data_IF_018502045207
#
_entry.id   IF_018502045207
#
_cell.length_a   1.000
_cell.length_b   1.000
_cell.length_c   1.000
_cell.angle_alpha   90.00
_cell.angle_beta   90.00
_cell.angle_gamma   90.00
#
_symmetry.space_group_name_H-M   'P 1'
#
loop_
_entity.id
_entity.type
_entity.pdbx_description
1 polymer ?
#
# COMPACT_ATOMS: atom_id res chain seq x y z
N UNK A 1 3.02 -11.43 -15.03
CA UNK A 1 1.10 -11.70 -14.54
C UNK A 1 1.15 -12.42 -14.03
N UNK A 2 1.37 -13.65 -13.98
CA UNK A 2 1.25 -15.07 -12.92
C UNK A 2 0.79 -14.47 -11.91
N UNK A 3 1.80 -13.88 -10.64
CA UNK A 3 2.19 -13.60 -9.49
C UNK A 3 1.16 -12.73 -9.30
N UNK A 4 0.34 -11.11 -9.95
CA UNK A 4 -0.34 -10.68 -9.71
C UNK A 4 -1.91 -11.49 -9.71
N UNK A 5 -1.87 -12.89 -10.88
CA UNK A 5 -3.29 -13.61 -10.84
C UNK A 5 -3.43 -14.43 -9.89
N UNK A 6 -2.18 -14.98 -9.08
CA UNK A 6 -2.58 -15.69 -7.86
C UNK A 6 -2.79 -15.21 -6.78
N UNK A 7 -2.47 -13.59 -6.77
CA UNK A 7 -2.73 -12.85 -5.84
C UNK A 7 -4.12 -11.78 -6.27
N UNK A 8 -5.20 -12.81 -7.21
CA UNK A 8 -6.33 -12.26 -7.51
C UNK A 8 -6.03 -10.86 -8.08
N UNK A 9 -5.53 -9.96 -8.38
CA UNK A 9 -4.91 -9.17 -9.04
C UNK A 9 -5.87 -8.48 -10.40
N UNK A 10 -5.48 -9.95 -11.29
CA UNK A 10 -5.95 -10.03 -12.16
C UNK A 10 -6.50 -11.75 -12.18
N UNK A 11 -7.72 -11.56 -12.95
CA UNK A 11 -8.34 -13.33 -13.68
C UNK A 11 -7.49 -13.34 -15.43
N UNK A 12 -7.34 -14.56 -15.35
CA UNK A 12 -6.97 -14.94 -16.64
C UNK A 12 -8.27 -15.74 -17.27
N UNK A 13 -8.05 -15.15 -18.53
CA UNK A 13 -9.00 -16.21 -19.65
C UNK A 13 -8.69 -16.83 -20.68
N UNK A 14 -8.96 -18.27 -20.22
CA UNK A 14 -7.92 -18.98 -21.32
C UNK A 14 -9.10 -19.13 -22.78
N UNK A 15 -8.65 -18.65 -23.92
CA UNK A 15 -9.32 -18.48 -24.88
C UNK A 15 -10.08 -20.05 -25.44
N UNK A 16 -11.55 -20.45 -26.21
CA UNK A 16 -11.59 -21.35 -26.45
C UNK A 16 -10.86 -22.20 -27.86
N UNK A 17 -9.64 -21.69 -28.27
CA UNK A 17 -9.30 -22.11 -29.32
C UNK A 17 -7.47 -22.41 -29.44
N UNK A 18 -7.02 -23.02 -30.18
CA UNK A 18 -5.67 -23.56 -30.27
C UNK A 18 -4.10 -22.33 -30.45
N UNK A 19 -4.91 -21.49 -30.71
CA UNK A 19 -4.07 -20.31 -31.13
C UNK A 19 -3.03 -19.82 -29.93
N UNK A 20 -2.84 -20.38 -29.43
CA UNK A 20 -2.54 -20.29 -27.78
C UNK A 20 -1.27 -19.53 -27.58
N UNK A 21 -1.23 -18.27 -28.08
CA UNK A 21 -0.05 -17.15 -27.98
C UNK A 21 -0.39 -16.15 -27.05
N UNK A 22 -2.16 -15.50 -27.03
CA UNK A 22 -2.54 -14.69 -26.60
C UNK A 22 -3.33 -15.24 -25.05
N UNK A 23 -2.51 -14.51 -23.54
CA UNK A 23 -3.15 -14.70 -22.51
C UNK A 23 -4.21 -13.58 -22.12
N UNK A 24 -5.23 -13.26 -22.50
CA UNK A 24 -6.25 -12.19 -21.80
C UNK A 24 -6.15 -12.25 -20.28
N UNK A 25 -5.65 -11.05 -19.83
CA UNK A 25 -6.13 -10.58 -18.32
C UNK A 25 -6.91 -9.31 -18.50
N UNK A 26 -7.96 -10.06 -17.51
CA UNK A 26 -9.23 -9.14 -17.04
C UNK A 26 -9.04 -8.42 -15.55
N UNK A 27 -9.28 -7.51 -15.33
CA UNK A 27 -9.45 -6.51 -14.17
C UNK A 27 -10.59 -7.39 -13.37
N UNK A 28 -10.22 -7.46 -12.11
CA UNK A 28 -10.97 -7.41 -11.23
C UNK A 28 -11.24 -6.73 -9.98
N UNK A 29 -12.63 -6.70 -9.17
CA UNK A 29 -12.51 -5.56 -8.78
C UNK A 29 -11.33 -4.42 -7.83
N UNK A 30 -10.39 -5.62 -7.03
CA UNK A 30 -9.09 -5.13 -6.21
C UNK A 30 -8.28 -4.19 -7.43
N UNK A 31 -7.92 -4.39 -8.83
CA UNK A 31 -7.47 -4.12 -10.05
C UNK A 31 -8.01 -2.16 -10.21
N UNK A 32 -9.52 -2.75 -10.65
CA UNK A 32 -10.35 -1.49 -10.61
C UNK A 32 -10.09 -0.75 -9.62
N UNK A 33 -9.49 -0.43 -8.26
CA UNK A 33 -9.02 -0.03 -7.83
C UNK A 33 -7.85 1.26 -7.66
N UNK A 34 -6.82 0.43 -8.91
CA UNK A 34 -5.90 1.16 -9.25
C UNK A 34 -5.61 2.14 -10.79
N UNK A 35 -6.99 1.64 -11.11
CA UNK A 35 -7.25 2.62 -12.23
C UNK A 35 -7.86 3.77 -12.33
N UNK A 36 -6.94 4.90 -12.91
CA UNK A 36 -7.72 6.66 -12.57
C UNK A 36 -8.94 6.98 -12.57
N UNK A 37 -10.02 6.12 -13.55
CA UNK A 37 -10.83 6.33 -13.52
C UNK A 37 -11.80 6.52 -12.68
N UNK A 38 -11.60 5.72 -11.64
CA UNK A 38 -12.33 5.51 -10.49
C UNK A 38 -12.96 6.47 -9.49
N UNK A 39 -13.90 6.86 -9.10
CA UNK A 39 -13.77 8.00 -8.46
C UNK A 39 -13.42 7.76 -6.64
N UNK A 40 -13.16 6.13 -6.61
CA UNK A 40 -12.17 5.55 -5.22
C UNK A 40 -10.66 5.15 -5.93
N UNK A 41 -9.73 6.04 -6.67
CA UNK A 41 -8.82 5.35 -6.66
C UNK A 41 -8.24 5.30 -5.58
N UNK A 42 -6.91 4.08 -5.36
CA UNK A 42 -6.51 3.85 -4.35
C UNK A 42 -4.63 3.78 -4.82
N UNK A 43 -4.78 4.41 -6.16
CA UNK A 43 -2.91 4.57 -7.20
C UNK A 43 -2.37 5.32 -6.42
N UNK A 44 -2.61 6.59 -5.44
CA UNK A 44 -1.63 6.85 -5.24
C UNK A 44 -1.36 6.81 -4.10
N UNK A 45 -2.01 6.00 -2.97
CA UNK A 45 -1.93 5.66 -1.47
C UNK A 45 -0.86 4.42 -1.81
N UNK A 46 -1.28 3.50 -3.06
CA UNK A 46 -0.70 2.17 -3.86
C UNK A 46 1.22 2.83 -3.47
N UNK A 47 1.29 3.87 -5.03
CA UNK A 47 2.70 4.85 -4.85
C UNK A 47 3.27 5.25 -3.63
N UNK A 48 2.51 6.08 -2.44
CA UNK A 48 3.37 6.37 -2.05
C UNK A 48 3.44 4.65 -0.58
N UNK A 49 2.93 3.47 -0.77
CA UNK A 49 3.24 2.87 -0.13
C UNK A 49 4.09 2.17 -0.96
N UNK A 50 4.50 1.93 -1.85
CA UNK A 50 6.00 1.25 -2.42
C UNK A 50 6.48 2.21 -2.83
N UNK A 51 6.65 3.36 -2.87
CA UNK A 51 7.74 4.82 -3.03
C UNK A 51 8.87 3.97 -1.68
N UNK A 52 10.27 3.53 -1.99
CA UNK A 52 11.29 3.13 -1.41
C UNK A 52 11.89 3.86 -0.37
N UNK A 53 11.46 5.38 0.02
CA UNK A 53 11.97 6.18 0.81
C UNK A 53 10.80 6.16 1.86
N UNK A 54 9.56 6.04 1.98
CA UNK A 54 8.43 5.99 1.90
C UNK A 54 8.46 4.31 3.20
N UNK A 55 8.41 3.41 2.25
CA UNK A 55 9.00 1.93 2.63
C UNK A 55 10.09 1.91 3.63
N UNK A 56 11.21 2.55 3.41
CA UNK A 56 12.31 2.36 4.09
C UNK A 56 12.12 3.32 5.85
N UNK A 57 11.29 4.38 5.57
CA UNK A 57 11.23 5.24 6.66
C UNK A 57 10.09 4.33 7.66
N UNK A 58 9.19 4.16 7.30
CA UNK A 58 8.23 2.78 7.94
C UNK A 58 8.80 1.39 8.32
N UNK A 59 9.92 1.18 7.63
CA UNK A 59 10.31 -0.38 7.86
C UNK A 59 11.64 0.02 9.28
N UNK A 60 12.01 1.42 9.00
CA UNK A 60 12.95 1.80 10.53
C UNK A 60 12.52 2.48 11.47
N UNK A 61 11.57 2.93 11.27
CA UNK A 61 10.27 3.22 12.59
C UNK A 61 9.92 2.10 12.87
N UNK A 62 9.17 0.95 12.34
CA UNK A 62 8.84 0.14 13.20
C UNK A 62 9.76 -0.83 13.80
N UNK A 63 11.03 -0.82 12.93
CA UNK A 63 12.44 -1.90 13.80
C UNK A 63 12.45 -1.08 15.09
N UNK A 64 12.64 0.43 15.36
CA UNK A 64 13.07 0.98 16.30
C UNK A 64 11.53 0.57 17.29
N UNK A 65 10.59 1.01 17.19
CA UNK A 65 9.65 0.78 17.76
C UNK A 65 9.63 -0.73 18.66
N UNK A 66 10.04 -1.87 17.70
CA UNK A 66 9.97 -2.82 18.08
C UNK A 66 10.93 -3.32 18.99
N UNK A 67 12.34 -2.84 18.96
CA UNK A 67 14.05 -3.14 19.81
C UNK A 67 13.66 -2.26 20.96
N UNK A 68 13.06 -0.83 20.38
CA UNK A 68 13.52 0.07 21.93
C UNK A 68 12.56 -0.19 22.92
N UNK A 69 12.76 -0.78 24.33
CA UNK A 69 11.46 -1.00 25.45
C UNK A 69 11.06 -0.32 25.75
N UNK A 70 11.17 1.54 25.76
CA UNK A 70 10.82 2.69 25.88
C UNK A 70 9.47 3.13 24.69
N UNK A 71 10.18 3.02 23.38
CA UNK A 71 9.61 3.07 22.30
C UNK A 71 8.28 1.96 22.33
N UNK A 72 8.58 0.98 22.67
CA UNK A 72 7.42 -0.24 22.65
C UNK A 72 5.94 0.74 23.67
N UNK A 73 6.26 1.54 24.63
CA UNK A 73 5.27 2.25 24.94
C UNK A 73 4.46 3.46 24.32
N UNK A 74 4.78 3.75 23.46
CA UNK A 74 4.77 4.62 22.65
C UNK A 74 3.85 4.24 21.32
N UNK A 75 2.88 4.94 20.58
CA UNK A 75 2.25 4.86 19.57
C UNK A 75 3.95 4.78 18.11
N UNK A 76 3.41 4.04 17.11
CA UNK A 76 4.09 4.34 15.62
C UNK A 76 4.08 5.83 15.38
N UNK A 77 3.16 6.60 15.60
CA UNK A 77 3.10 8.15 15.36
C UNK A 77 3.71 8.71 16.59
N UNK A 78 3.92 8.34 17.44
CA UNK A 78 4.41 9.08 18.27
C UNK A 78 6.06 8.92 18.01
N UNK A 79 6.37 7.40 17.88
CA UNK A 79 7.75 7.39 17.52
C UNK A 79 8.21 7.30 16.07
N UNK A 80 7.09 8.37 15.14
CA UNK A 80 7.67 8.80 14.23
C UNK A 80 7.74 10.72 13.84
N UNK A 81 7.13 11.03 15.13
CA UNK A 81 6.62 12.74 15.13
C UNK A 81 7.15 13.38 16.22
N UNK A 82 7.50 12.32 17.38
CA UNK A 82 7.97 12.83 18.33
C UNK A 82 7.67 13.97 19.42
N UNK A 83 5.37 13.65 19.02
CA UNK A 83 4.31 13.93 19.54
C UNK A 83 3.25 13.02 19.33
N UNK A 84 2.02 13.63 20.05
CA UNK A 84 0.83 12.96 20.17
C UNK A 84 -0.15 13.35 18.91
N UNK A 85 -0.68 12.74 18.26
CA UNK A 85 -1.61 13.39 17.09
C UNK A 85 -2.17 14.44 18.00
N UNK A 86 -3.06 14.61 18.86
CA UNK A 86 -3.45 15.75 19.44
C UNK A 86 -2.75 17.02 19.51
N UNK A 87 -1.43 16.77 20.27
CA UNK A 87 -1.11 17.87 20.28
C UNK A 87 -0.07 18.57 18.66
N UNK A 88 -0.12 17.68 17.64
CA UNK A 88 0.45 18.32 15.89
C UNK A 88 -0.99 18.14 15.55
N UNK A 89 -2.56 18.49 16.05
CA UNK A 89 -3.73 19.06 15.44
C UNK A 89 -3.68 20.06 15.91
N UNK A 90 -3.24 20.52 17.62
CA UNK A 90 -3.44 21.97 18.65
C UNK A 90 -2.46 22.71 17.61
N UNK A 91 -1.40 22.39 17.29
CA UNK A 91 -0.37 23.26 16.86
C UNK A 91 -0.76 23.54 14.98
N UNK A 92 -1.67 22.68 14.65
CA UNK A 92 -1.91 23.36 12.81
C UNK A 92 -3.11 24.26 13.00
N UNK A 93 -3.70 24.91 14.37
CA UNK A 93 -5.09 25.75 14.68
C UNK A 93 -4.46 26.73 15.16
N UNK A 94 -3.58 27.28 14.61
CA UNK A 94 -2.96 28.55 15.25
C UNK A 94 -2.41 29.38 13.78
#
# INVERSE_FOLDING_TARGET
MRALTILGIFSVDQGPHDDATDMHYNLTPLSRLLVGDSSCTQSLIMRMLVDPLSLTALCSIIGEWFTDKRASTLTLFEVAHGCTREEMKAKKGT
#
